data_IF_086828579214
#
_entry.id   IF_086828579214
#
_cell.length_a   1.000
_cell.length_b   1.000
_cell.length_c   1.000
_cell.angle_alpha   90.00
_cell.angle_beta   90.00
_cell.angle_gamma   90.00
#
_symmetry.space_group_name_H-M   'P 1'
#
loop_
_entity.id
_entity.type
_entity.pdbx_description
1 polymer ?
#
# COMPACT_ATOMS: atom_id res chain seq x y z
N UNK A 1 -69.05 -26.90 2.83
CA UNK A 1 -68.14 -25.80 3.43
C UNK A 1 -66.43 -26.04 2.94
N UNK A 2 -66.26 -25.37 1.78
CA UNK A 2 -64.98 -26.04 1.43
C UNK A 2 -63.95 -24.41 2.04
N UNK A 3 -62.85 -25.23 2.91
CA UNK A 3 -62.02 -23.89 3.39
C UNK A 3 -60.73 -23.81 2.34
N UNK A 4 -60.96 -23.02 2.11
CA UNK A 4 -59.71 -22.50 1.11
C UNK A 4 -58.31 -22.13 1.37
N UNK A 5 -57.75 -22.87 1.58
CA UNK A 5 -55.64 -22.71 2.21
C UNK A 5 -55.42 -22.33 1.22
N UNK A 6 -55.42 -20.61 1.55
CA UNK A 6 -54.90 -19.84 0.54
C UNK A 6 -52.62 -20.03 1.29
N UNK A 7 -52.22 -21.08 0.07
CA UNK A 7 -50.84 -21.06 0.33
C UNK A 7 -50.09 -19.55 -0.36
N UNK A 8 -49.70 -18.77 0.59
CA UNK A 8 -48.61 -17.78 0.49
C UNK A 8 -47.15 -18.09 1.13
N UNK A 9 -47.38 -18.59 -0.90
CA UNK A 9 -45.64 -18.75 -1.32
C UNK A 9 -45.15 -17.50 -1.31
N UNK A 10 -44.44 -17.75 -0.09
CA UNK A 10 -43.17 -16.66 0.06
C UNK A 10 -41.97 -16.28 -0.60
N UNK A 11 -42.00 -16.50 -1.67
CA UNK A 11 -41.11 -15.92 -2.22
C UNK A 11 -40.07 -15.56 -1.81
N UNK A 12 -39.27 -15.88 -1.11
CA UNK A 12 -37.73 -15.53 -0.82
C UNK A 12 -37.23 -15.50 -1.58
N UNK A 13 -36.97 -14.04 -2.58
CA UNK A 13 -35.71 -14.02 -3.78
C UNK A 13 -34.27 -14.06 -3.15
N UNK A 14 -33.58 -15.09 -3.08
CA UNK A 14 -32.62 -14.90 -3.04
C UNK A 14 -31.62 -13.42 -2.92
N UNK A 15 -30.80 -12.99 -2.48
CA UNK A 15 -29.85 -11.93 -2.66
C UNK A 15 -29.31 -12.24 -3.99
N UNK A 16 -29.12 -11.48 -4.60
CA UNK A 16 -28.55 -11.59 -6.40
C UNK A 16 -26.98 -11.20 -5.52
N UNK A 17 -26.67 -12.71 -5.48
CA UNK A 17 -24.80 -12.83 -5.76
C UNK A 17 -24.38 -11.68 -6.65
N UNK A 18 -23.77 -10.86 -4.96
CA UNK A 18 -23.25 -9.74 -5.50
C UNK A 18 -21.37 -10.01 -5.96
N UNK A 19 -21.36 -10.03 -7.49
CA UNK A 19 -20.00 -10.48 -7.56
C UNK A 19 -18.89 -10.44 -6.84
N UNK A 20 -18.76 -11.18 -6.32
CA UNK A 20 -17.88 -11.42 -4.48
C UNK A 20 -16.58 -10.62 -5.02
N UNK A 21 -17.10 -9.24 -4.58
CA UNK A 21 -15.92 -8.49 -3.80
C UNK A 21 -14.71 -8.74 -2.62
N UNK A 22 -13.72 -8.63 -2.78
CA UNK A 22 -12.88 -8.77 -1.81
C UNK A 22 -13.07 -8.11 -0.44
N UNK A 23 -13.48 -8.99 0.24
CA UNK A 23 -14.12 -8.99 1.84
C UNK A 23 -12.63 -9.02 2.87
N UNK A 24 -12.45 -7.53 3.36
CA UNK A 24 -11.29 -7.21 4.50
C UNK A 24 -12.15 -6.95 6.12
N UNK A 25 -11.67 -7.88 6.73
CA UNK A 25 -12.12 -7.53 7.82
C UNK A 25 -10.46 -6.85 9.10
N UNK A 26 -10.84 -6.26 9.34
CA UNK A 26 -9.39 -5.80 10.16
C UNK A 26 -9.99 -5.75 11.54
N UNK A 27 -9.55 -6.54 12.65
CA UNK A 27 -9.82 -6.33 14.32
C UNK A 27 -8.50 -5.74 14.99
N UNK A 28 -9.00 -5.14 16.05
CA UNK A 28 -7.82 -4.89 16.82
C UNK A 28 -8.24 -3.29 17.68
N UNK A 29 -7.20 -2.89 17.75
CA UNK A 29 -6.63 -1.43 18.03
C UNK A 29 -7.18 -0.34 16.41
N UNK A 30 -8.18 0.58 16.54
CA UNK A 30 -8.25 1.13 15.21
C UNK A 30 -7.34 2.58 15.03
N UNK A 31 -6.74 2.56 14.37
CA UNK A 31 -5.69 3.42 14.18
C UNK A 31 -6.76 4.79 13.49
N UNK A 32 -6.29 6.00 14.70
CA UNK A 32 -7.15 7.39 14.12
C UNK A 32 -7.25 7.81 13.09
N UNK A 33 -8.05 8.12 12.56
CA UNK A 33 -7.92 8.68 11.27
C UNK A 33 -7.56 7.82 9.80
N UNK A 34 -7.18 6.63 9.77
CA UNK A 34 -6.80 5.76 8.66
C UNK A 34 -7.70 4.38 8.39
N UNK A 35 -8.47 4.36 7.95
CA UNK A 35 -9.33 3.04 7.16
C UNK A 35 -8.92 2.09 6.31
N UNK A 36 -8.02 0.64 6.78
CA UNK A 36 -7.81 -0.28 5.78
C UNK A 36 -8.40 -0.37 4.62
N UNK A 37 -9.99 -0.39 4.25
CA UNK A 37 -10.67 -0.23 3.61
C UNK A 37 -10.56 0.79 2.31
N UNK A 38 -10.23 1.81 2.80
CA UNK A 38 -10.13 3.02 2.21
C UNK A 38 -8.39 3.10 1.54
N UNK A 39 -7.59 2.50 2.21
CA UNK A 39 -5.78 2.94 1.65
C UNK A 39 -6.01 1.56 0.54
N UNK A 40 -7.05 0.44 0.93
CA UNK A 40 -6.71 -0.53 0.09
C UNK A 40 -7.59 -0.18 -1.83
N UNK A 41 -8.83 0.52 -1.56
CA UNK A 41 -9.23 1.02 -2.67
C UNK A 41 -8.63 2.10 -3.21
N UNK A 42 -7.82 3.13 -2.29
CA UNK A 42 -7.13 4.03 -3.49
C UNK A 42 -5.92 3.51 -3.81
N UNK A 43 -5.32 2.27 -3.71
CA UNK A 43 -4.33 1.39 -4.44
C UNK A 43 -4.88 0.87 -5.17
N UNK A 44 -6.44 0.05 -5.25
CA UNK A 44 -7.24 -0.58 -6.73
C UNK A 44 -7.53 0.61 -7.77
N UNK A 45 -7.87 1.81 -6.96
CA UNK A 45 -8.33 2.98 -7.91
C UNK A 45 -10.00 2.31 -8.28
N UNK A 46 -10.63 2.93 -9.43
CA UNK A 46 -12.20 3.08 -9.26
C UNK A 46 -12.40 1.13 -9.94
N UNK A 47 -11.81 0.75 -10.89
CA UNK A 47 -12.52 0.37 -11.82
C UNK A 47 -11.51 -1.85 -12.12
N UNK A 48 -11.32 -2.12 -10.64
CA UNK A 48 -11.26 -3.11 -10.85
C UNK A 48 -12.26 -4.30 -10.82
N UNK A 49 -12.75 -5.19 -11.55
CA UNK A 49 -13.94 -6.17 -11.48
C UNK A 49 -12.55 -7.31 -10.85
N UNK A 50 -13.28 -7.85 -9.84
CA UNK A 50 -12.27 -8.53 -8.90
C UNK A 50 -12.76 -10.09 -9.87
N UNK A 51 -11.72 -10.84 -10.10
CA UNK A 51 -12.02 -12.20 -11.05
C UNK A 51 -12.36 -13.26 -9.62
N UNK A 52 -11.85 -12.77 -8.78
CA UNK A 52 -11.57 -14.18 -7.77
C UNK A 52 -12.23 -13.73 -6.29
N UNK A 53 -12.49 -14.54 -5.46
CA UNK A 53 -13.08 -14.10 -4.06
C UNK A 53 -12.08 -14.00 -2.80
N UNK A 54 -11.80 -12.90 -2.58
CA UNK A 54 -10.63 -13.24 -1.41
C UNK A 54 -11.00 -12.88 0.06
N UNK A 55 -10.43 -13.53 0.81
CA UNK A 55 -10.68 -13.03 2.18
C UNK A 55 -9.80 -12.46 2.57
N UNK A 56 -9.54 -11.35 3.31
CA UNK A 56 -8.66 -10.89 4.27
C UNK A 56 -8.97 -11.29 5.60
N UNK A 57 -8.52 -11.61 6.77
CA UNK A 57 -8.58 -11.48 7.94
C UNK A 57 -7.49 -10.58 8.43
N UNK A 58 -7.43 -9.39 9.05
CA UNK A 58 -6.13 -8.74 9.75
C UNK A 58 -6.42 -8.54 10.99
N UNK A 59 -5.15 -8.52 11.83
CA UNK A 59 -5.14 -8.15 13.07
C UNK A 59 -4.56 -7.62 13.58
N UNK A 60 -4.64 -6.19 14.09
CA UNK A 60 -3.54 -4.95 13.97
C UNK A 60 -3.46 -5.09 16.18
N UNK A 61 -2.86 -5.10 16.54
CA UNK A 61 -2.04 -4.81 17.61
C UNK A 61 -0.75 -3.52 17.74
N UNK A 62 -1.14 -3.06 19.22
CA UNK A 62 0.11 -2.44 19.57
C UNK A 62 1.21 -3.11 20.12
N UNK A 63 2.82 -3.49 20.38
CA UNK A 63 3.11 -4.56 21.14
C UNK A 63 4.11 -3.31 22.30
N UNK A 64 4.76 -4.23 23.38
CA UNK A 64 5.07 -3.61 24.24
C UNK A 64 6.56 -2.57 24.23
N UNK A 65 6.93 -2.62 23.04
CA UNK A 65 7.76 -1.50 22.54
C UNK A 65 7.46 -0.27 21.95
N UNK A 66 6.09 -0.42 21.77
CA UNK A 66 5.50 0.71 20.70
C UNK A 66 5.45 0.72 20.25
N UNK A 67 5.72 -0.48 19.64
CA UNK A 67 5.48 -0.47 17.86
C UNK A 67 4.41 -1.13 17.49
N UNK A 68 3.82 -0.95 16.05
CA UNK A 68 2.26 -1.43 15.82
C UNK A 68 2.76 -2.83 14.76
N UNK A 69 2.02 -3.91 15.29
CA UNK A 69 2.19 -5.42 14.63
C UNK A 69 0.74 -5.42 13.84
N UNK A 70 0.78 -5.30 12.85
CA UNK A 70 -0.41 -5.81 11.64
C UNK A 70 -0.10 -7.53 11.11
N UNK A 71 -0.75 -8.79 11.51
CA UNK A 71 -0.79 -9.73 11.38
C UNK A 71 -2.12 -9.65 9.82
N UNK A 72 -1.80 -10.01 9.13
CA UNK A 72 -2.70 -10.26 7.59
C UNK A 72 -2.69 -12.05 7.51
N UNK A 73 -4.09 -12.56 7.47
CA UNK A 73 -4.27 -13.84 6.84
C UNK A 73 -4.87 -13.67 5.51
N UNK A 74 -4.49 -14.20 4.52
CA UNK A 74 -4.92 -13.89 2.94
C UNK A 74 -5.55 -15.06 2.58
N UNK A 75 -6.44 -15.53 2.61
CA UNK A 75 -6.91 -16.36 1.67
C UNK A 75 -7.72 -16.19 0.55
N UNK A 76 -7.23 -17.48 -0.99
CA UNK A 76 -8.46 -16.99 -2.08
C UNK A 76 -8.88 -18.91 -2.23
N UNK A 77 -9.85 -18.58 -2.59
CA UNK A 77 -11.34 -19.50 -2.91
C UNK A 77 -11.09 -20.25 -1.47
N UNK A 78 -10.79 -21.81 -1.57
CA UNK A 78 -10.76 -22.22 -0.86
C UNK A 78 -9.43 -23.16 0.22
N UNK A 79 -8.35 -22.12 -0.52
CA UNK A 79 -7.12 -22.10 -0.30
C UNK A 79 -6.74 -22.11 1.56
N UNK A 80 -5.38 -22.69 1.60
CA UNK A 80 -4.74 -22.84 2.99
C UNK A 80 -4.47 -20.88 3.08
N UNK A 81 -4.58 -20.36 4.42
CA UNK A 81 -4.60 -18.92 4.66
C UNK A 81 -3.40 -18.75 4.71
N UNK A 82 -2.62 -17.50 3.47
CA UNK A 82 -0.93 -17.68 3.78
C UNK A 82 -1.35 -15.82 4.72
N UNK A 83 -0.28 -16.57 5.24
CA UNK A 83 0.04 -15.46 7.15
C UNK A 83 0.94 -14.31 6.79
N UNK A 84 1.33 -13.23 6.78
CA UNK A 84 2.29 -12.19 6.59
C UNK A 84 1.67 -11.13 7.67
N UNK A 85 3.38 -10.85 8.03
CA UNK A 85 3.26 -10.23 9.52
C UNK A 85 3.79 -8.54 9.28
N UNK A 86 3.69 -7.83 9.75
CA UNK A 86 4.21 -6.60 9.18
C UNK A 86 4.33 -5.62 10.78
N UNK A 87 5.67 -5.20 11.00
CA UNK A 87 6.03 -4.55 11.85
C UNK A 87 6.60 -3.06 11.64
N UNK A 88 5.84 -1.98 12.38
CA UNK A 88 5.87 -0.78 11.93
C UNK A 88 6.15 0.50 13.35
N UNK A 89 6.48 1.45 13.05
CA UNK A 89 7.04 2.47 14.36
C UNK A 89 5.75 3.18 14.52
N UNK A 90 4.68 3.06 13.10
CA UNK A 90 3.17 4.29 13.54
C UNK A 90 2.45 3.20 12.38
N UNK A 91 1.05 3.53 13.09
CA UNK A 91 -0.21 2.51 13.09
C UNK A 91 -0.34 2.61 11.60
N UNK A 92 -0.25 3.90 10.88
CA UNK A 92 -0.50 3.94 9.69
C UNK A 92 0.08 3.72 8.97
N UNK A 93 1.86 3.80 8.79
CA UNK A 93 2.58 2.95 8.33
C UNK A 93 2.34 1.14 7.87
N UNK A 94 1.70 0.58 9.24
CA UNK A 94 1.04 -0.79 9.05
C UNK A 94 0.24 -0.72 8.27
N UNK A 95 -0.99 0.20 8.35
CA UNK A 95 -1.70 0.36 7.35
C UNK A 95 -1.03 0.24 6.06
N UNK A 96 -0.33 1.17 6.15
CA UNK A 96 -0.27 1.40 4.21
C UNK A 96 0.40 0.05 4.16
N UNK A 97 1.21 -0.26 4.81
CA UNK A 97 2.11 -1.60 4.17
C UNK A 97 0.90 -2.87 4.28
N UNK A 98 -0.24 -3.02 4.91
CA UNK A 98 -1.15 -3.83 4.35
C UNK A 98 -2.01 -3.67 3.34
N UNK A 99 -2.48 -2.68 3.35
CA UNK A 99 -2.88 -2.28 2.22
C UNK A 99 -2.51 -2.51 0.74
N UNK A 100 -0.98 -2.00 0.68
CA UNK A 100 -0.22 -2.55 -0.38
C UNK A 100 -0.31 -4.14 -0.81
N UNK A 101 0.13 -4.65 0.18
CA UNK A 101 0.23 -6.36 0.46
C UNK A 101 -1.65 -6.51 -0.33
N UNK A 102 -2.71 -6.37 0.12
CA UNK A 102 -3.94 -6.67 -0.23
C UNK A 102 -3.77 -6.40 -1.51
N UNK A 103 -3.60 -5.05 -1.80
CA UNK A 103 -3.72 -4.30 -3.83
C UNK A 103 -2.85 -5.80 -4.53
N UNK A 104 -1.56 -6.01 -3.99
CA UNK A 104 -0.79 -6.81 -4.77
C UNK A 104 -1.26 -8.13 -4.68
N UNK A 105 -2.00 -8.83 -3.39
CA UNK A 105 -2.70 -9.79 -3.68
C UNK A 105 -3.60 -10.32 -4.62
N UNK A 106 -4.78 -9.05 -5.14
CA UNK A 106 -5.33 -8.86 -5.43
C UNK A 106 -5.28 -8.28 -7.12
N UNK A 107 -4.24 -7.70 -7.23
CA UNK A 107 -3.94 -7.44 -9.26
C UNK A 107 -2.55 -7.40 -9.07
N UNK A 108 -2.05 -8.99 -9.46
CA UNK A 108 -0.53 -8.60 -9.12
C UNK A 108 0.29 -8.06 -10.34
N UNK A 109 -0.22 -7.80 -11.13
CA UNK A 109 0.13 -7.16 -12.45
C UNK A 109 -0.11 -5.64 -12.61
N UNK A 110 -0.33 -4.67 -11.78
CA UNK A 110 0.01 -3.30 -11.27
C UNK A 110 0.90 -3.14 -10.73
N UNK A 111 1.72 -3.55 -10.08
CA UNK A 111 2.79 -3.84 -9.85
C UNK A 111 4.11 -3.87 -10.31
N UNK A 112 3.69 -4.27 -11.71
CA UNK A 112 4.26 -4.09 -12.70
C UNK A 112 4.14 -2.95 -13.43
N UNK A 113 3.77 -1.72 -13.63
CA UNK A 113 4.06 -0.58 -13.83
C UNK A 113 5.44 0.10 -13.58
N UNK A 114 6.67 0.02 -14.02
CA UNK A 114 7.54 0.61 -13.53
C UNK A 114 7.46 2.03 -13.01
N UNK A 115 7.16 2.71 -11.87
CA UNK A 115 7.26 3.66 -11.48
C UNK A 115 7.92 4.73 -12.43
N UNK A 116 7.50 5.09 -13.18
CA UNK A 116 8.28 6.34 -14.19
C UNK A 116 9.47 6.83 -13.27
N UNK A 117 10.41 6.20 -13.84
CA UNK A 117 11.46 6.13 -13.41
C UNK A 117 11.88 8.21 -13.46
N UNK A 118 11.90 8.32 -12.43
CA UNK A 118 11.83 10.08 -11.56
C UNK A 118 13.01 10.48 -11.89
N UNK A 119 13.33 10.34 -13.50
CA UNK A 119 14.33 10.83 -13.45
C UNK A 119 15.02 11.47 -12.52
N UNK A 120 16.15 10.86 -11.78
CA UNK A 120 16.89 11.62 -10.67
C UNK A 120 17.87 12.59 -11.41
N UNK A 121 17.24 13.84 -11.18
CA UNK A 121 17.79 15.18 -12.18
C UNK A 121 19.38 14.81 -11.82
N UNK A 122 20.16 14.76 -12.85
CA UNK A 122 21.90 14.52 -12.69
C UNK A 122 22.18 15.04 -11.63
N UNK A 123 23.63 14.45 -10.88
CA UNK A 123 23.40 15.15 -9.48
C UNK A 123 24.22 16.77 -9.89
N UNK A 124 24.36 17.51 -9.50
CA UNK A 124 24.90 19.02 -9.54
C UNK A 124 26.23 18.60 -10.10
N UNK A 125 26.78 19.03 -11.35
CA UNK A 125 28.33 18.80 -11.91
C UNK A 125 29.37 19.68 -10.60
N UNK A 126 29.55 18.77 -9.98
CA UNK A 126 30.84 19.66 -8.99
C UNK A 126 31.44 20.86 -9.83
N UNK A 127 31.46 21.52 -8.28
CA UNK A 127 32.08 23.13 -9.26
C UNK A 127 33.76 22.67 -9.80
N UNK A 128 34.07 22.93 -11.35
CA UNK A 128 34.86 22.92 -11.49
C UNK A 128 36.00 23.98 -11.04
N UNK A 129 37.28 23.22 -10.18
CA UNK A 129 37.93 24.03 -9.73
C UNK A 129 38.26 25.28 -10.50
N UNK A 130 38.43 26.42 -10.16
CA UNK A 130 38.68 27.69 -10.73
C UNK A 130 40.65 27.58 -10.52
N UNK A 131 41.00 27.97 -12.14
CA UNK A 131 42.38 27.83 -11.94
C UNK A 131 42.91 29.12 -11.09
N UNK A 132 43.63 28.53 -10.19
CA UNK A 132 44.66 29.65 -9.44
C UNK A 132 45.22 30.66 -10.08
N UNK A 133 44.77 31.92 -9.48
CA UNK A 133 45.78 33.09 -10.34
C UNK A 133 47.46 33.38 -9.89
N UNK A 134 47.85 32.16 -9.31
CA UNK A 134 48.83 31.85 -8.59
C UNK A 134 50.03 31.64 -9.49
N UNK A 135 50.76 32.33 -10.76
CA UNK A 135 51.44 32.55 -11.64
C UNK A 135 51.72 33.66 -12.13
N UNK A 136 51.69 34.72 -11.68
CA UNK A 136 52.31 35.94 -11.78
C UNK A 136 54.01 36.66 -11.64
N UNK A 137 54.84 36.46 -12.07
CA UNK A 137 55.91 35.92 -11.95
C UNK A 137 56.31 37.98 -11.00
N UNK A 138 56.82 37.86 -10.06
CA UNK A 138 56.67 39.26 -9.76
C UNK A 138 58.36 40.06 -10.12
N UNK A 139 58.22 41.55 -10.77
CA UNK A 139 59.16 41.92 -11.58
C UNK A 139 60.12 42.40 -10.53
N UNK A 140 61.37 41.60 -10.95
CA UNK A 140 62.66 41.66 -10.12
C UNK A 140 63.11 43.12 -10.24
N UNK A 141 63.03 43.79 -8.92
CA UNK A 141 64.03 45.33 -8.74
C UNK A 141 65.07 44.85 -8.35
N UNK A 142 66.52 45.01 -8.74
CA UNK A 142 67.10 45.27 -8.92
C UNK A 142 68.33 46.11 -10.14
N UNK A 143 68.35 47.02 -9.24
CA UNK A 143 69.58 47.92 -9.98
C UNK A 143 69.56 49.11 -8.98
N UNK A 144 70.54 49.68 -8.54
CA UNK A 144 71.08 51.05 -7.87
C UNK A 144 72.38 50.86 -7.05
N UNK A 145 73.56 51.16 -7.49
CA UNK A 145 73.80 52.52 -7.25
C UNK A 145 74.23 53.20 -8.07
#
# INVERSE_FOLDING_TARGET
MLASLSSLVLLVTPPADDPVAARVHVRGVPCPGVEMASRVRAQLGEATALPETLEVDGTLRQREDGQWELELAIARDDGEPTVRTFVAPHCETAIEAGALVIALAIDPTRSASPSTDTEVPPPPADPVPSPDPASAPAPDHSAAP
#
